data_IF_544608849295
#
_entry.id   IF_544608849295
#
_cell.length_a   1.000
_cell.length_b   1.000
_cell.length_c   1.000
_cell.angle_alpha   90.00
_cell.angle_beta   90.00
_cell.angle_gamma   90.00
#
_symmetry.space_group_name_H-M   'P 1'
#
loop_
_entity.id
_entity.type
_entity.pdbx_description
1 polymer ?
#
# COMPACT_ATOMS: atom_id res chain seq x y z
N UNK A 1 -51.27 -8.29 -4.66
CA UNK A 1 -49.68 -7.50 -4.50
C UNK A 1 -49.07 -8.15 -3.96
N UNK A 2 -48.58 -9.54 -4.15
CA UNK A 2 -47.10 -10.04 -3.54
C UNK A 2 -46.25 -8.77 -3.00
N UNK A 3 -46.38 -8.20 -1.88
CA UNK A 3 -45.76 -7.23 -1.67
C UNK A 3 -43.68 -7.53 -1.56
N UNK A 4 -42.85 -6.77 -1.38
CA UNK A 4 -41.52 -7.17 -0.79
C UNK A 4 -41.24 -8.24 0.70
N UNK A 5 -40.47 -8.94 0.41
CA UNK A 5 -40.49 -10.08 2.08
C UNK A 5 -40.53 -8.40 3.29
N UNK A 6 -39.98 -7.58 3.29
CA UNK A 6 -39.52 -6.43 3.96
C UNK A 6 -41.41 -5.96 4.61
N UNK A 7 -42.09 -5.69 3.26
CA UNK A 7 -43.46 -5.85 3.54
C UNK A 7 -44.24 -6.62 4.42
N UNK A 8 -44.40 -8.29 4.22
CA UNK A 8 -44.87 -8.90 4.60
C UNK A 8 -44.44 -9.32 5.62
N UNK A 9 -43.46 -9.19 5.95
CA UNK A 9 -42.86 -9.62 7.39
C UNK A 9 -43.81 -8.75 8.98
N UNK A 10 -43.66 -9.77 9.83
CA UNK A 10 -44.19 -9.27 11.09
C UNK A 10 -43.02 -8.46 11.49
N UNK A 11 -43.56 -7.82 12.55
CA UNK A 11 -42.45 -7.41 13.70
C UNK A 11 -41.52 -8.33 14.16
N UNK A 12 -42.37 -9.46 14.68
CA UNK A 12 -41.24 -10.43 15.46
C UNK A 12 -40.95 -10.96 14.45
N UNK A 13 -40.70 -11.54 13.35
CA UNK A 13 -40.10 -12.03 12.39
C UNK A 13 -38.87 -10.74 12.37
N UNK A 14 -39.02 -9.48 11.69
CA UNK A 14 -37.76 -8.90 11.94
C UNK A 14 -37.06 -8.44 13.03
N UNK A 15 -37.98 -8.58 13.93
CA UNK A 15 -36.98 -8.88 15.29
C UNK A 15 -35.90 -10.14 15.52
N UNK A 16 -36.50 -10.88 15.07
CA UNK A 16 -35.48 -11.82 15.19
C UNK A 16 -34.28 -12.35 14.39
N UNK A 17 -34.55 -12.09 13.13
CA UNK A 17 -33.56 -11.74 11.95
C UNK A 17 -33.14 -10.60 12.41
N UNK A 18 -33.03 -9.24 12.71
CA UNK A 18 -32.19 -8.49 13.16
C UNK A 18 -30.99 -8.77 14.50
N UNK A 19 -31.78 -9.22 15.24
CA UNK A 19 -31.01 -10.43 16.64
C UNK A 19 -29.86 -10.97 16.09
N UNK A 20 -30.71 -11.58 15.33
CA UNK A 20 -29.08 -13.16 14.38
C UNK A 20 -28.08 -12.34 13.52
N UNK A 21 -28.28 -11.64 12.58
CA UNK A 21 -26.90 -10.05 12.28
C UNK A 21 -26.61 -9.60 13.19
N UNK A 22 -27.08 -9.13 14.38
CA UNK A 22 -26.30 -8.46 15.28
C UNK A 22 -25.24 -9.62 16.27
N UNK A 23 -26.15 -10.92 16.59
CA UNK A 23 -24.80 -11.71 17.04
C UNK A 23 -23.90 -12.02 15.88
N UNK A 24 -24.52 -12.34 14.96
CA UNK A 24 -23.34 -12.29 13.73
C UNK A 24 -22.47 -11.20 13.43
N UNK A 25 -22.69 -10.05 13.70
CA UNK A 25 -21.93 -9.13 13.77
C UNK A 25 -20.69 -9.32 15.20
N UNK A 26 -21.32 -8.96 16.48
CA UNK A 26 -21.05 -9.27 17.59
C UNK A 26 -19.73 -10.32 17.29
N UNK A 27 -20.11 -11.40 16.69
CA UNK A 27 -19.59 -12.78 16.34
C UNK A 27 -18.28 -12.65 15.46
N UNK A 28 -18.51 -11.72 14.50
CA UNK A 28 -17.56 -10.70 13.86
C UNK A 28 -16.69 -9.85 14.39
N UNK A 29 -16.72 -9.26 15.54
CA UNK A 29 -16.04 -8.02 16.19
C UNK A 29 -15.11 -9.23 17.20
N UNK A 30 -15.34 -10.56 18.06
CA UNK A 30 -15.24 -10.73 18.80
C UNK A 30 -13.97 -12.09 18.29
N UNK A 31 -14.02 -12.24 16.67
CA UNK A 31 -13.18 -12.96 16.19
C UNK A 31 -11.89 -12.22 15.48
N UNK A 32 -12.24 -11.06 15.28
CA UNK A 32 -11.15 -9.34 15.16
C UNK A 32 -10.81 -8.80 15.98
N UNK A 33 -11.25 -8.89 17.48
CA UNK A 33 -10.55 -8.81 18.48
C UNK A 33 -9.74 -9.90 19.67
N UNK A 34 -10.19 -10.95 19.83
CA UNK A 34 -9.87 -11.90 20.58
C UNK A 34 -8.89 -13.28 19.67
N UNK A 35 -8.94 -13.32 18.61
CA UNK A 35 -8.20 -14.20 17.75
C UNK A 35 -7.42 -13.63 16.40
N UNK A 36 -8.09 -12.79 15.74
CA UNK A 36 -6.53 -11.65 15.15
C UNK A 36 -5.68 -11.13 16.00
N UNK A 37 -4.35 -11.25 15.57
CA UNK A 37 -3.44 -10.08 16.65
C UNK A 37 -3.35 -8.97 15.37
N UNK A 38 -2.32 -7.84 15.29
CA UNK A 38 -2.23 -6.83 14.68
C UNK A 38 -2.10 -6.93 13.37
N UNK A 39 -3.13 -5.80 12.72
CA UNK A 39 -3.25 -6.40 11.15
C UNK A 39 -1.79 -5.94 10.61
N UNK A 40 -1.10 -5.11 10.84
CA UNK A 40 0.41 -5.18 10.59
C UNK A 40 1.59 -5.13 11.21
N UNK A 41 2.79 -5.17 10.82
CA UNK A 41 4.16 -5.34 12.34
C UNK A 41 4.77 -3.98 11.91
N UNK A 42 5.31 -3.06 12.28
CA UNK A 42 6.72 -2.47 11.76
C UNK A 42 7.68 -2.94 12.81
N UNK A 43 8.94 -3.06 11.56
CA UNK A 43 10.02 -3.33 12.24
C UNK A 43 11.53 -2.27 11.48
N UNK A 44 12.05 -2.01 12.91
CA UNK A 44 13.19 -0.40 12.36
C UNK A 44 14.46 -1.30 12.13
N UNK A 45 14.95 -1.08 10.93
CA UNK A 45 16.36 -1.67 10.09
C UNK A 45 17.07 -0.80 11.25
N UNK A 46 18.69 -0.60 11.13
CA UNK A 46 19.46 0.37 10.82
C UNK A 46 20.52 -0.47 9.79
N UNK A 47 20.58 0.56 8.92
CA UNK A 47 21.52 0.22 8.19
C UNK A 47 23.18 0.28 8.15
N UNK A 48 23.66 -1.17 7.86
CA UNK A 48 24.69 -1.37 8.26
C UNK A 48 26.31 -1.23 7.42
N UNK A 49 26.85 0.01 7.51
CA UNK A 49 27.75 0.92 6.09
C UNK A 49 29.06 -0.29 6.33
N UNK A 50 28.63 -0.72 4.69
CA UNK A 50 30.09 -1.56 3.81
C UNK A 50 30.58 -0.93 3.31
N UNK A 51 32.32 -1.47 3.24
CA UNK A 51 32.91 -0.98 2.42
C UNK A 51 32.93 -1.64 1.24
N UNK A 52 32.87 -1.56 -0.52
CA UNK A 52 33.33 -1.69 -1.48
C UNK A 52 34.87 -1.50 -2.09
N UNK A 53 35.51 -2.09 -1.74
CA UNK A 53 36.93 -2.08 -1.81
C UNK A 53 37.43 -2.10 -3.34
N UNK A 54 36.36 -3.03 -3.85
CA UNK A 54 37.13 -3.31 -5.63
C UNK A 54 37.11 -2.25 -6.33
N UNK A 55 38.09 -1.10 -6.74
CA UNK A 55 38.39 -0.61 -7.85
C UNK A 55 37.93 -0.58 -9.04
N UNK A 56 36.99 -1.55 -9.57
CA UNK A 56 36.42 -2.40 -11.04
C UNK A 56 35.59 -1.53 -11.40
N UNK A 57 35.85 -0.89 -12.63
CA UNK A 57 34.74 0.11 -13.35
C UNK A 57 33.19 -1.52 -13.55
N UNK A 58 33.63 -2.86 -13.45
CA UNK A 58 32.69 -3.72 -13.53
C UNK A 58 31.52 -3.59 -12.34
N UNK A 59 31.13 -2.88 -12.43
CA UNK A 59 30.05 -2.49 -11.26
C UNK A 59 29.06 -3.58 -10.65
N UNK A 60 29.66 -4.87 -11.42
CA UNK A 60 27.92 -5.86 -11.19
C UNK A 60 28.49 -6.87 -10.16
N UNK A 61 27.19 -6.30 -9.45
CA UNK A 61 26.23 -7.85 -8.47
C UNK A 61 27.44 -8.48 -7.07
N UNK A 62 28.35 -7.34 -6.38
CA UNK A 62 28.31 -7.88 -5.50
C UNK A 62 27.37 -7.20 -4.64
N UNK A 63 26.87 -9.02 -3.44
CA UNK A 63 25.80 -8.48 -2.62
C UNK A 63 26.41 -8.32 -0.91
N UNK A 64 26.34 -7.20 -0.81
CA UNK A 64 27.13 -6.99 0.76
C UNK A 64 26.21 -7.13 2.10
N UNK A 65 26.56 -8.51 2.86
CA UNK A 65 25.76 -9.04 3.43
C UNK A 65 26.09 -8.43 4.99
N UNK A 66 25.43 -7.67 5.38
CA UNK A 66 25.79 -6.83 6.97
C UNK A 66 26.10 -7.72 8.29
N UNK A 67 25.67 -8.96 8.35
CA UNK A 67 25.70 -10.17 9.89
C UNK A 67 26.16 -11.34 8.14
N UNK A 68 26.63 -12.30 9.52
CA UNK A 68 26.35 -13.98 9.17
C UNK A 68 28.36 -14.11 8.51
N UNK A 69 28.28 -15.45 8.16
CA UNK A 69 29.60 -15.84 7.78
C UNK A 69 30.76 -14.94 6.33
N UNK A 70 29.57 -14.67 5.53
CA UNK A 70 30.26 -13.79 4.08
C UNK A 70 29.63 -11.66 4.44
N UNK A 71 29.84 -11.99 6.29
CA UNK A 71 29.38 -10.81 6.46
C UNK A 71 30.44 -9.49 5.51
N UNK A 72 30.27 -8.09 5.14
CA UNK A 72 30.86 -7.21 4.53
C UNK A 72 32.04 -6.29 5.83
N UNK A 73 32.99 -5.84 5.03
CA UNK A 73 33.92 -5.34 5.87
C UNK A 73 32.82 -4.21 6.23
N UNK A 74 32.80 -3.92 7.81
CA UNK A 74 32.03 -3.00 7.92
C UNK A 74 32.45 -1.39 8.64
N UNK A 75 31.78 -0.32 8.79
CA UNK A 75 32.68 0.70 9.23
C UNK A 75 31.05 1.49 10.54
N UNK A 76 31.88 1.79 11.56
CA UNK A 76 31.16 2.04 12.28
C UNK A 76 30.65 3.73 11.74
N UNK A 77 31.76 4.81 11.85
CA UNK A 77 31.23 5.79 11.63
C UNK A 77 32.18 6.57 10.70
N UNK A 78 31.43 7.62 10.04
CA UNK A 78 32.01 7.87 8.52
C UNK A 78 33.39 8.62 8.46
N UNK A 79 34.01 9.33 10.18
CA UNK A 79 34.95 9.14 11.16
C UNK A 79 36.30 8.43 10.35
N UNK A 80 36.07 7.17 10.91
CA UNK A 80 36.50 6.42 10.71
C UNK A 80 37.08 5.84 9.12
N UNK A 81 35.81 6.00 7.82
CA UNK A 81 35.73 5.87 6.78
C UNK A 81 36.96 7.23 5.88
N UNK A 82 36.89 8.28 6.58
CA UNK A 82 37.84 9.20 6.10
C UNK A 82 39.02 9.01 6.56
N UNK A 83 39.11 8.40 7.80
CA UNK A 83 40.58 8.17 8.35
C UNK A 83 41.21 7.12 7.49
N UNK A 84 40.43 5.90 7.25
CA UNK A 84 40.81 4.70 6.00
C UNK A 84 40.99 5.58 4.53
N UNK A 85 40.59 6.83 4.45
CA UNK A 85 40.48 7.19 2.85
C UNK A 85 39.17 6.61 1.84
N UNK A 86 38.17 6.32 2.62
CA UNK A 86 37.16 5.50 1.68
C UNK A 86 36.40 6.58 1.17
N UNK A 87 35.91 6.50 -0.16
CA UNK A 87 35.34 7.79 -0.50
C UNK A 87 33.72 7.50 -0.57
N UNK A 88 32.78 8.20 -0.66
CA UNK A 88 31.46 7.74 -0.63
C UNK A 88 31.09 7.21 -1.81
N UNK A 89 31.43 7.04 -2.70
CA UNK A 89 30.75 5.85 -3.56
C UNK A 89 31.10 4.48 -3.67
N UNK A 90 32.30 4.35 -2.23
CA UNK A 90 32.41 2.76 -2.07
C UNK A 90 32.21 2.38 -0.86
N UNK A 91 30.89 3.46 -0.49
CA UNK A 91 29.90 2.85 0.83
C UNK A 91 28.67 2.32 0.64
N UNK A 92 28.12 1.28 1.28
CA UNK A 92 26.80 0.82 0.53
C UNK A 92 26.14 0.40 1.89
N UNK A 93 25.34 1.14 2.03
CA UNK A 93 24.34 0.31 2.81
C UNK A 93 23.58 -0.54 2.55
N UNK A 94 23.71 -1.92 3.27
CA UNK A 94 23.64 -3.13 3.76
C UNK A 94 22.32 -3.45 4.52
N UNK A 95 20.69 -3.84 4.48
CA UNK A 95 20.15 -4.12 5.48
C UNK A 95 19.19 -5.80 4.59
N UNK A 96 19.50 -6.41 6.08
CA UNK A 96 19.08 -8.05 5.65
C UNK A 96 17.41 -7.79 6.01
N UNK A 97 16.74 -8.05 5.62
CA UNK A 97 14.90 -8.63 5.75
C UNK A 97 15.01 -10.31 5.58
N UNK A 98 14.11 -10.48 6.61
CA UNK A 98 13.99 -10.26 7.65
C UNK A 98 15.34 -9.99 8.99
N UNK A 99 15.31 -9.74 10.28
CA UNK A 99 16.41 -9.94 11.33
C UNK A 99 17.19 -11.30 11.32
N UNK A 100 18.19 -11.26 12.27
CA UNK A 100 18.79 -12.21 12.55
C UNK A 100 17.73 -13.39 12.98
N UNK A 101 17.89 -14.92 12.73
CA UNK A 101 17.40 -15.96 12.95
C UNK A 101 15.68 -16.07 12.92
N UNK A 102 15.25 -15.15 11.99
CA UNK A 102 13.80 -15.26 11.50
C UNK A 102 13.86 -15.33 9.85
N UNK A 103 12.54 -15.93 9.51
CA UNK A 103 12.59 -16.00 8.10
C UNK A 103 11.26 -15.15 7.87
N UNK A 104 11.08 -14.72 6.54
CA UNK A 104 9.63 -13.84 5.65
C UNK A 104 8.99 -15.02 5.28
N UNK A 105 7.86 -14.67 5.49
CA UNK A 105 6.33 -15.98 4.73
C UNK A 105 5.66 -15.58 3.67
N UNK A 106 5.00 -15.99 2.79
CA UNK A 106 4.00 -15.80 1.92
C UNK A 106 2.83 -15.21 2.76
N UNK A 107 2.73 -15.70 3.94
CA UNK A 107 1.66 -14.83 4.69
C UNK A 107 1.30 -13.54 4.92
N UNK A 108 3.00 -12.97 4.99
CA UNK A 108 2.67 -11.63 4.85
C UNK A 108 2.24 -10.11 4.09
N UNK A 109 1.86 -11.43 2.79
CA UNK A 109 0.96 -10.24 1.40
C UNK A 109 1.85 -9.84 1.27
N UNK A 110 2.32 -8.08 1.83
CA UNK A 110 3.49 -7.39 0.91
C UNK A 110 3.80 -6.89 2.28
N UNK A 111 5.11 -6.42 1.64
CA UNK A 111 6.11 -5.44 2.21
C UNK A 111 6.20 -3.94 1.94
N UNK A 112 6.47 -3.41 2.94
CA UNK A 112 6.20 -1.95 2.15
C UNK A 112 7.83 -1.29 3.33
N UNK A 113 8.70 -0.47 2.69
CA UNK A 113 10.07 -0.15 3.34
C UNK A 113 9.81 1.26 3.17
N UNK A 114 9.95 2.08 4.36
CA UNK A 114 10.33 3.30 4.67
C UNK A 114 11.66 3.76 4.78
N UNK A 115 12.12 4.88 4.16
CA UNK A 115 13.21 5.30 4.17
C UNK A 115 13.31 6.85 5.62
N UNK A 116 14.23 6.53 6.04
CA UNK A 116 14.95 8.01 7.10
C UNK A 116 16.05 7.86 7.46
N UNK A 117 16.56 9.40 6.90
CA UNK A 117 17.62 9.72 7.12
C UNK A 117 18.30 10.33 8.49
N UNK A 118 19.69 9.84 9.00
CA UNK A 118 19.74 10.44 10.49
C UNK A 118 20.70 11.96 9.97
N UNK A 119 20.33 13.05 9.76
CA UNK A 119 21.36 13.52 8.92
C UNK A 119 21.65 15.37 9.99
N UNK A 120 23.21 14.97 10.74
CA UNK A 120 23.35 15.90 11.55
C UNK A 120 24.08 17.23 10.60
N UNK A 121 23.48 18.36 12.10
CA UNK A 121 23.89 19.60 11.54
C UNK A 121 25.18 20.11 11.85
N UNK A 122 25.24 20.28 10.37
CA UNK A 122 27.10 21.55 10.40
C UNK A 122 26.64 22.93 9.70
N UNK A 123 27.42 23.61 10.43
CA UNK A 123 27.22 24.85 9.76
C UNK A 123 27.82 25.36 8.44
N UNK A 124 29.28 24.16 8.00
CA UNK A 124 29.48 24.34 6.19
C UNK A 124 28.83 23.51 5.76
N UNK A 125 28.09 22.69 5.88
CA UNK A 125 27.63 21.47 5.13
C UNK A 125 25.98 21.91 5.42
N UNK A 126 25.42 22.57 5.33
CA UNK A 126 23.66 22.45 5.27
C UNK A 126 23.01 21.54 4.32
N UNK A 127 21.60 21.53 4.47
CA UNK A 127 21.09 20.89 3.69
C UNK A 127 20.31 22.33 3.03
N UNK A 128 20.62 22.04 1.46
CA UNK A 128 20.31 23.03 0.29
C UNK A 128 18.85 22.81 0.25
N UNK A 129 18.31 24.53 0.04
CA UNK A 129 16.44 24.31 0.14
C UNK A 129 16.22 23.56 -1.52
N UNK A 130 14.94 22.52 -1.39
CA UNK A 130 15.00 21.76 -2.03
C UNK A 130 15.71 20.65 -2.96
N UNK A 131 16.99 20.37 -1.43
CA UNK A 131 17.96 19.18 -2.01
C UNK A 131 17.23 17.76 -2.56
N UNK A 132 17.42 17.27 -3.06
CA UNK A 132 17.47 16.08 -3.95
C UNK A 132 18.61 15.42 -3.71
N UNK A 133 17.87 13.89 -2.82
CA UNK A 133 18.74 12.67 -2.64
C UNK A 133 18.54 11.31 -4.07
N UNK A 134 19.62 11.45 -4.33
CA UNK A 134 19.41 10.03 -5.40
C UNK A 134 20.32 8.88 -5.01
N UNK A 135 19.29 7.96 -4.82
CA UNK A 135 19.42 6.50 -3.89
C UNK A 135 19.68 4.95 -5.02
N UNK A 136 20.95 4.89 -5.14
CA UNK A 136 20.80 3.59 -6.18
C UNK A 136 20.57 2.50 -4.91
N UNK A 137 20.06 1.87 -5.28
CA UNK A 137 19.09 0.12 -4.90
C UNK A 137 19.10 -0.52 -5.27
N UNK A 138 19.04 -1.56 -4.49
CA UNK A 138 19.10 -2.88 -4.96
C UNK A 138 18.85 -3.84 -4.38
N UNK A 139 17.71 -4.60 -4.73
CA UNK A 139 17.18 -5.76 -3.98
C UNK A 139 17.48 -7.07 -4.86
N UNK A 140 17.65 -7.84 -3.78
CA UNK A 140 17.83 -9.28 -3.97
C UNK A 140 17.06 -10.17 -3.00
N UNK A 141 16.66 -11.38 -3.16
CA UNK A 141 15.72 -12.25 -2.59
C UNK A 141 17.12 -13.52 -2.55
N UNK A 142 16.32 -14.52 -1.87
CA UNK A 142 17.04 -16.00 -1.37
C UNK A 142 16.10 -16.60 -0.67
N UNK A 143 15.88 -17.86 -0.87
CA UNK A 143 15.35 -19.13 -0.09
C UNK A 143 16.11 -20.07 0.85
N UNK A 144 17.22 -20.44 0.45
CA UNK A 144 18.13 -20.71 0.81
C UNK A 144 19.33 -19.78 1.96
N UNK A 145 19.69 -20.21 3.05
CA UNK A 145 20.66 -19.56 3.84
C UNK A 145 21.86 -19.35 3.40
N UNK A 146 22.23 -20.70 2.66
CA UNK A 146 23.83 -20.87 2.11
C UNK A 146 23.88 -20.36 0.52
N UNK A 147 22.37 -20.02 0.11
CA UNK A 147 22.57 -19.84 -1.26
C UNK A 147 22.65 -18.36 -2.04
N UNK A 148 23.26 -18.35 -3.13
CA UNK A 148 23.35 -17.15 -3.51
C UNK A 148 22.41 -16.06 -3.77
N UNK A 149 22.46 -15.00 -4.02
CA UNK A 149 21.93 -13.85 -3.81
C UNK A 149 21.27 -13.64 -5.14
N UNK A 150 20.21 -13.70 -5.68
CA UNK A 150 19.24 -13.26 -6.69
C UNK A 150 18.87 -12.24 -7.24
N UNK A 151 19.00 -11.11 -7.88
CA UNK A 151 18.54 -9.75 -8.31
C UNK A 151 17.12 -9.51 -8.51
N UNK A 152 16.54 -9.18 -8.00
CA UNK A 152 14.99 -8.99 -7.70
C UNK A 152 14.70 -7.84 -8.88
N UNK A 153 15.21 -6.49 -8.16
CA UNK A 153 14.95 -5.16 -8.78
C UNK A 153 16.12 -4.25 -8.58
N UNK A 154 16.59 -4.05 -9.47
CA UNK A 154 17.33 -2.44 -9.14
C UNK A 154 16.72 -1.53 -10.14
N UNK A 155 17.64 0.05 -9.44
CA UNK A 155 16.96 0.90 -10.06
C UNK A 155 17.62 2.02 -9.18
N UNK A 156 17.49 3.41 -9.77
CA UNK A 156 18.48 4.75 -9.33
C UNK A 156 17.10 5.58 -9.33
N UNK A 157 17.03 5.98 -7.94
CA UNK A 157 15.71 6.48 -7.67
C UNK A 157 15.94 7.87 -6.95
N UNK A 158 15.32 9.16 -7.04
CA UNK A 158 15.11 10.79 -6.64
C UNK A 158 14.50 10.42 -5.87
N UNK A 159 14.65 10.92 -4.67
CA UNK A 159 13.62 11.48 -3.51
C UNK A 159 14.03 13.13 -3.04
N UNK A 160 12.94 13.99 -2.88
CA UNK A 160 13.07 14.72 -2.09
C UNK A 160 13.62 15.35 -0.77
N UNK A 161 14.51 15.63 -0.04
CA UNK A 161 14.96 15.50 1.41
C UNK A 161 13.84 16.89 2.17
N UNK A 162 12.72 16.58 2.52
CA UNK A 162 12.34 17.45 3.33
C UNK A 162 12.45 17.29 4.70
N UNK A 163 13.21 18.70 5.00
CA UNK A 163 14.37 18.35 6.43
C UNK A 163 13.84 19.33 7.29
N UNK A 164 13.15 19.85 8.54
CA UNK A 164 13.42 20.90 9.24
C UNK A 164 14.41 21.17 10.27
N UNK A 165 15.41 21.99 10.95
CA UNK A 165 16.04 22.37 11.76
C UNK A 165 15.46 22.75 12.53
N UNK A 166 14.40 22.41 14.14
CA UNK A 166 13.51 23.02 14.94
C UNK A 166 14.97 24.36 16.05
N UNK A 167 16.11 23.80 16.10
CA UNK A 167 16.85 24.37 16.92
C UNK A 167 17.73 25.83 16.53
N UNK A 168 18.14 26.49 16.97
CA UNK A 168 18.95 27.33 16.15
C UNK A 168 20.03 27.43 15.95
N UNK A 169 20.41 27.94 14.58
CA UNK A 169 21.70 27.48 14.04
C UNK A 169 22.97 27.92 14.52
N UNK A 170 23.42 27.58 15.49
CA UNK A 170 24.54 28.18 16.14
C UNK A 170 25.67 27.08 15.98
N UNK A 171 26.95 27.23 16.87
CA UNK A 171 28.25 26.87 16.77
C UNK A 171 28.03 25.67 18.14
N UNK A 172 27.15 25.86 19.08
CA UNK A 172 26.71 24.98 19.85
C UNK A 172 25.85 24.22 19.69
N UNK A 173 25.16 24.10 18.66
CA UNK A 173 24.12 23.02 18.57
C UNK A 173 24.36 21.96 17.09
N UNK A 174 25.83 22.06 16.69
CA UNK A 174 26.39 21.06 15.84
C UNK A 174 26.10 19.42 16.44
N UNK A 175 26.24 18.75 15.11
CA UNK A 175 25.76 17.52 15.92
C UNK A 175 24.49 16.82 15.83
N UNK A 176 23.71 17.55 16.26
CA UNK A 176 22.30 17.48 16.46
C UNK A 176 21.04 17.02 15.37
N UNK A 177 20.48 16.38 14.99
CA UNK A 177 19.92 15.60 14.02
C UNK A 177 18.55 16.67 13.55
N UNK A 178 18.61 16.95 12.20
CA UNK A 178 17.51 17.32 11.12
C UNK A 178 16.21 16.60 11.55
N UNK A 179 15.22 17.40 11.83
CA UNK A 179 13.53 16.82 11.81
C UNK A 179 13.45 16.13 10.30
N UNK A 180 13.65 14.80 9.19
CA UNK A 180 12.83 15.15 8.38
C UNK A 180 11.87 14.24 8.25
N UNK A 181 11.37 14.05 7.31
CA UNK A 181 9.75 13.06 6.67
C UNK A 181 10.26 11.68 6.42
N UNK A 182 9.58 11.10 6.34
CA UNK A 182 9.69 9.76 6.10
C UNK A 182 9.05 9.21 4.68
N UNK A 183 10.11 8.73 3.78
CA UNK A 183 10.66 8.60 2.64
C UNK A 183 9.70 7.42 1.65
N UNK A 184 8.93 7.08 1.51
CA UNK A 184 8.60 5.62 0.66
C UNK A 184 9.70 5.08 0.07
N UNK A 185 10.56 4.06 0.08
CA UNK A 185 11.30 3.27 -0.67
C UNK A 185 10.71 2.43 -1.37
N UNK A 186 10.09 1.47 -0.93
CA UNK A 186 9.64 0.36 -1.75
C UNK A 186 8.16 -0.23 -1.40
N UNK A 187 7.45 -0.84 -2.32
CA UNK A 187 6.28 -1.52 -2.26
C UNK A 187 6.17 -2.74 -2.56
N UNK A 188 6.27 -3.91 -2.11
CA UNK A 188 6.21 -5.46 -2.74
C UNK A 188 4.68 -5.55 -2.32
N UNK A 189 4.21 -6.19 -3.84
CA UNK A 189 2.90 -6.42 -3.56
C UNK A 189 2.64 -8.71 -3.19
N UNK A 190 3.60 -8.76 -3.32
CA UNK A 190 3.73 -9.94 -2.47
C UNK A 190 5.38 -10.41 -1.13
N UNK A 191 5.11 -11.40 -0.74
CA UNK A 191 6.34 -11.52 0.11
C UNK A 191 6.42 -13.22 -0.18
N UNK A 192 7.23 -13.63 -1.37
CA UNK A 192 7.14 -15.02 -1.39
C UNK A 192 8.08 -16.01 -0.85
N UNK A 193 9.59 -15.11 -1.27
CA UNK A 193 10.67 -15.86 -0.51
C UNK A 193 11.30 -15.12 0.81
N UNK A 194 11.76 -16.26 1.72
CA UNK A 194 12.44 -16.35 3.26
C UNK A 194 13.00 -15.12 3.11
N UNK A 195 13.97 -14.75 2.46
CA UNK A 195 15.28 -13.71 2.42
C UNK A 195 15.39 -12.75 2.07
N UNK A 196 15.69 -11.31 2.32
CA UNK A 196 16.03 -10.59 1.17
C UNK A 196 16.87 -9.57 1.86
N UNK A 197 17.98 -9.09 0.86
CA UNK A 197 18.99 -8.17 0.73
C UNK A 197 18.74 -7.12 0.38
N UNK A 198 18.51 -5.88 0.75
CA UNK A 198 18.52 -4.45 0.39
C UNK A 198 20.13 -3.87 0.44
N UNK A 199 20.82 -3.38 -0.63
CA UNK A 199 21.75 -2.78 -0.61
C UNK A 199 21.36 -1.53 -1.07
N UNK A 200 21.86 0.06 -0.81
CA UNK A 200 21.35 1.11 -0.68
C UNK A 200 23.26 1.68 -0.89
N UNK A 201 23.35 2.70 -2.21
CA UNK A 201 24.19 3.21 -2.30
C UNK A 201 23.92 4.78 -2.73
N UNK A 202 25.10 5.89 -2.23
CA UNK A 202 24.53 7.23 -2.14
C UNK A 202 25.86 8.04 -3.52
N UNK A 203 25.55 7.70 -4.45
CA UNK A 203 26.80 8.17 -5.34
C UNK A 203 26.44 9.38 -5.44
N UNK A 204 28.47 10.17 -5.76
CA UNK A 204 27.96 11.56 -5.83
C UNK A 204 29.17 11.44 -6.66
N UNK A 205 28.39 13.14 -7.32
CA UNK A 205 29.19 12.85 -8.77
C UNK A 205 29.39 14.50 -9.07
N UNK A 206 30.78 15.32 -8.84
CA UNK A 206 30.97 16.45 -9.04
C UNK A 206 30.41 17.33 -10.34
N UNK A 207 30.63 16.51 -11.41
CA UNK A 207 30.07 16.50 -13.08
C UNK A 207 28.70 17.01 -13.05
N UNK A 208 27.67 16.35 -12.04
CA UNK A 208 26.21 16.22 -12.67
C UNK A 208 25.39 16.56 -11.16
N UNK A 209 26.58 17.39 -10.33
CA UNK A 209 26.00 17.92 -8.97
C UNK A 209 24.91 16.95 -8.44
N UNK A 210 25.08 15.65 -8.53
CA UNK A 210 24.39 14.61 -7.85
C UNK A 210 24.87 14.37 -6.04
N UNK A 211 23.94 14.28 -4.98
CA UNK A 211 23.78 14.25 -4.04
C UNK A 211 25.13 15.32 -3.18
N UNK A 212 24.84 16.81 -3.62
CA UNK A 212 25.49 17.59 -3.45
C UNK A 212 24.47 18.36 -2.06
N UNK A 213 25.17 19.31 -1.00
CA UNK A 213 24.28 19.47 -0.01
C UNK A 213 23.27 19.19 0.16
N UNK A 214 23.23 17.44 0.78
CA UNK A 214 22.17 16.89 0.63
C UNK A 214 22.71 17.03 2.75
N UNK A 215 23.52 17.75 3.20
CA UNK A 215 24.13 17.77 4.57
C UNK A 215 24.84 16.60 4.93
N UNK A 216 25.11 16.68 6.29
CA UNK A 216 26.17 15.36 6.76
C UNK A 216 24.97 14.09 7.54
N UNK A 217 24.54 12.77 6.47
CA UNK A 217 24.40 11.95 6.39
C UNK A 217 25.15 11.05 7.35
N UNK A 218 24.48 10.50 8.74
CA UNK A 218 25.33 9.58 9.84
C UNK A 218 24.46 8.10 9.54
N UNK A 219 23.55 7.96 9.52
CA UNK A 219 22.52 6.69 9.47
C UNK A 219 21.81 6.84 8.75
N UNK A 220 21.02 5.38 8.08
CA UNK A 220 20.14 4.99 7.26
C UNK A 220 19.73 4.14 7.91
N UNK A 221 17.98 4.27 8.46
CA UNK A 221 17.19 3.63 9.18
C UNK A 221 16.11 3.52 8.24
N UNK A 222 15.60 2.03 8.34
CA UNK A 222 14.86 1.85 7.57
C UNK A 222 13.72 1.11 8.44
N UNK A 223 12.20 1.45 7.98
CA UNK A 223 11.25 0.81 8.87
C UNK A 223 10.50 -0.45 7.97
N UNK A 224 10.17 -2.03 7.84
CA UNK A 224 10.07 -2.70 6.84
C UNK A 224 8.37 -2.57 7.81
N UNK A 225 7.37 -2.42 7.21
CA UNK A 225 5.98 -2.89 7.73
C UNK A 225 5.30 -4.03 6.39
N UNK A 226 5.05 -4.94 7.15
CA UNK A 226 4.00 -5.86 5.90
C UNK A 226 3.07 -6.61 7.35
N UNK A 227 2.10 -7.18 6.41
CA UNK A 227 1.36 -7.71 7.29
C UNK A 227 1.50 -8.45 8.32
N UNK A 228 0.96 -8.80 9.36
CA UNK A 228 1.34 -10.01 10.50
C UNK A 228 0.20 -11.31 9.45
N UNK A 229 1.16 -12.24 9.72
CA UNK A 229 0.76 -13.39 9.14
C UNK A 229 -0.27 -14.14 9.50
N UNK A 230 -0.49 -14.29 10.67
CA UNK A 230 -1.79 -14.47 11.86
C UNK A 230 -3.08 -13.54 11.60
N UNK A 231 -2.83 -12.64 11.35
CA UNK A 231 -3.92 -11.79 10.63
C UNK A 231 -4.76 -12.51 9.22
N UNK A 232 -3.47 -11.99 8.45
CA UNK A 232 -3.61 -12.53 7.21
C UNK A 232 -4.50 -14.18 6.75
N UNK A 233 -4.11 -15.01 7.89
CA UNK A 233 -5.11 -16.29 7.90
C UNK A 233 -6.32 -16.39 8.58
N UNK A 234 -6.67 -15.26 9.72
CA UNK A 234 -7.65 -14.97 10.33
C UNK A 234 -8.71 -14.62 9.32
N UNK A 235 -8.16 -13.50 8.37
CA UNK A 235 -8.99 -13.17 7.23
C UNK A 235 -9.10 -13.75 6.08
N UNK A 236 -8.33 -14.46 5.63
CA UNK A 236 -8.64 -15.57 4.42
C UNK A 236 -9.56 -16.35 5.38
N UNK A 237 -9.79 -17.20 6.51
CA UNK A 237 -11.33 -17.81 6.75
C UNK A 237 -12.17 -17.19 6.72
N UNK A 238 -12.53 -15.90 7.35
CA UNK A 238 -13.60 -15.10 7.07
C UNK A 238 -14.44 -15.17 5.93
N UNK A 239 -12.79 -14.69 4.74
CA UNK A 239 -13.52 -14.55 3.27
C UNK A 239 -14.02 -15.89 2.55
N UNK A 240 -13.08 -16.86 2.78
CA UNK A 240 -13.73 -18.06 2.72
C UNK A 240 -15.24 -18.94 3.05
N UNK A 241 -15.04 -18.28 4.46
CA UNK A 241 -16.93 -18.79 5.36
C UNK A 241 -18.10 -17.31 4.59
N UNK A 242 -17.95 -16.38 4.69
CA UNK A 242 -18.59 -15.40 3.94
C UNK A 242 -18.90 -16.11 2.42
N UNK A 243 -18.23 -15.83 1.70
CA UNK A 243 -18.21 -15.94 0.26
C UNK A 243 -19.61 -17.39 -0.08
N UNK A 244 -19.56 -18.28 0.21
CA UNK A 244 -20.44 -19.63 -0.08
C UNK A 244 -22.04 -18.89 0.47
N UNK A 245 -21.97 -18.45 1.23
CA UNK A 245 -23.73 -17.50 2.10
C UNK A 245 -24.25 -16.17 1.16
N UNK A 246 -22.80 -15.78 0.75
CA UNK A 246 -23.00 -14.88 0.08
C UNK A 246 -23.85 -14.94 -1.30
N UNK A 247 -22.97 -15.67 -2.09
CA UNK A 247 -23.67 -16.29 -2.99
C UNK A 247 -24.53 -17.11 -3.34
N UNK A 248 -24.93 -18.16 -2.22
CA UNK A 248 -25.99 -18.48 -2.28
C UNK A 248 -27.62 -17.73 -1.59
N UNK A 249 -27.32 -16.71 -1.39
CA UNK A 249 -28.41 -15.69 -0.99
C UNK A 249 -28.49 -14.64 -2.09
N UNK A 250 -27.45 -14.46 -2.40
CA UNK A 250 -27.67 -13.60 -4.30
C UNK A 250 -28.11 -14.03 -5.84
N UNK A 251 -27.98 -15.88 -5.62
CA UNK A 251 -28.57 -16.94 -6.65
C UNK A 251 -29.89 -16.92 -6.02
N UNK A 252 -30.13 -17.07 -5.00
CA UNK A 252 -32.04 -17.30 -4.18
C UNK A 252 -32.96 -15.88 -4.47
N UNK A 253 -31.66 -14.72 -4.33
CA UNK A 253 -32.35 -13.62 -4.76
C UNK A 253 -32.69 -13.23 -6.30
N UNK A 254 -31.89 -13.34 -7.12
CA UNK A 254 -32.31 -13.12 -8.10
C UNK A 254 -33.13 -14.14 -9.12
N UNK A 255 -32.90 -15.27 -8.29
CA UNK A 255 -33.72 -16.25 -8.96
C UNK A 255 -35.08 -16.49 -8.17
N UNK A 256 -35.85 -15.66 -7.50
CA UNK A 256 -36.82 -15.11 -6.76
C UNK A 256 -37.76 -13.83 -7.83
N UNK A 257 -36.37 -13.17 -7.92
CA UNK A 257 -37.15 -11.63 -8.82
C UNK A 257 -37.33 -12.44 -10.84
N UNK A 258 -36.76 -13.30 -10.90
CA UNK A 258 -36.79 -13.81 -11.91
C UNK A 258 -38.02 -14.78 -12.15
N UNK A 259 -38.84 -15.22 -11.03
CA UNK A 259 -39.99 -15.62 -10.75
C UNK A 259 -41.25 -15.34 -10.76
N UNK A 260 -41.00 -13.82 -10.89
CA UNK A 260 -42.45 -12.69 -10.70
C UNK A 260 -42.75 -12.17 -12.03
N UNK A 261 -44.00 -12.28 -12.79
CA UNK A 261 -44.49 -12.13 -14.00
C UNK A 261 -44.09 -10.93 -14.42
N UNK A 262 -43.67 -9.82 -13.31
CA UNK A 262 -43.16 -8.45 -13.84
C UNK A 262 -41.60 -8.19 -14.09
N UNK A 263 -41.11 -7.33 -14.86
CA UNK A 263 -39.63 -6.79 -14.94
C UNK A 263 -39.05 -6.77 -13.94
N UNK A 264 -38.12 -7.04 -13.36
CA UNK A 264 -36.79 -6.03 -11.95
C UNK A 264 -37.03 -4.95 -12.01
N UNK A 265 -37.26 -4.51 -10.88
CA UNK A 265 -37.08 -2.59 -10.88
C UNK A 265 -36.12 -2.40 -10.68
N UNK A 266 -35.64 -1.46 -11.10
CA UNK A 266 -34.35 -0.76 -10.77
C UNK A 266 -33.64 -1.11 -9.65
N UNK A 267 -34.45 0.17 -8.32
CA UNK A 267 -33.98 -0.79 -7.10
C UNK A 267 -33.61 -2.17 -7.14
N UNK A 268 -34.20 -3.41 -7.20
CA UNK A 268 -33.82 -4.82 -7.14
C UNK A 268 -32.79 -5.20 -8.08
N UNK A 269 -32.66 -4.42 -9.05
CA UNK A 269 -31.24 -4.68 -10.41
C UNK A 269 -29.94 -4.17 -9.51
N UNK A 270 -29.49 -2.94 -8.96
CA UNK A 270 -28.96 -2.31 -8.39
C UNK A 270 -28.21 -2.88 -6.75
N UNK A 271 -30.02 -3.72 -6.21
CA UNK A 271 -29.05 -4.57 -5.31
C UNK A 271 -28.25 -5.91 -5.56
N UNK A 272 -29.17 -6.16 -6.54
CA UNK A 272 -28.56 -7.48 -7.28
C UNK A 272 -26.73 -7.21 -7.40
N UNK A 273 -26.96 -6.17 -8.35
CA UNK A 273 -25.30 -5.60 -8.39
C UNK A 273 -24.15 -5.16 -7.62
N UNK A 274 -24.98 -4.67 -6.28
CA UNK A 274 -24.09 -4.55 -4.94
C UNK A 274 -23.75 -5.94 -4.90
N UNK A 275 -24.89 -7.31 -4.78
CA UNK A 275 -24.23 -7.99 -4.05
C UNK A 275 -23.22 -8.77 -4.79
N UNK A 276 -23.19 -8.92 -6.20
CA UNK A 276 -22.23 -9.04 -6.80
C UNK A 276 -20.80 -8.57 -6.90
N UNK A 277 -20.92 -7.03 -6.62
CA UNK A 277 -19.36 -6.19 -5.58
C UNK A 277 -18.86 -7.08 -4.37
N UNK A 278 -20.49 -7.65 -3.93
CA UNK A 278 -19.87 -8.06 -2.46
C UNK A 278 -18.97 -9.29 -2.52
N UNK A 279 -19.67 -9.85 -3.17
CA UNK A 279 -19.03 -11.52 -3.79
C UNK A 279 -17.40 -11.15 -4.04
N UNK A 280 -17.59 -10.67 -5.13
CA UNK A 280 -16.45 -9.94 -5.71
C UNK A 280 -15.64 -9.69 -4.89
N UNK A 281 -15.32 -9.04 -3.69
CA UNK A 281 -14.23 -8.80 -3.12
C UNK A 281 -14.21 -10.35 -2.45
N UNK A 282 -15.02 -11.07 -1.71
CA UNK A 282 -14.82 -12.13 -0.69
C UNK A 282 -14.34 -13.22 -1.40
N UNK A 283 -14.59 -13.08 -2.89
CA UNK A 283 -13.76 -14.54 -3.16
C UNK A 283 -12.09 -14.22 -2.75
N UNK A 284 -12.16 -15.74 -2.17
CA UNK A 284 -10.75 -15.60 -1.60
C UNK A 284 -9.70 -16.14 -2.14
N UNK A 285 -8.83 -15.01 -3.83
CA UNK A 285 -8.12 -15.40 -4.53
C UNK A 285 -6.87 -14.93 -3.89
N UNK A 286 -6.67 -14.55 -2.84
CA UNK A 286 -5.56 -14.43 -2.19
C UNK A 286 -4.83 -15.69 -1.42
N UNK A 287 -5.78 -17.06 -1.86
CA UNK A 287 -5.33 -18.25 -1.07
C UNK A 287 -4.15 -18.21 -2.11
N UNK A 288 -3.96 -18.28 -3.62
CA UNK A 288 -3.10 -18.40 -4.53
C UNK A 288 -1.70 -17.54 -4.10
N UNK A 289 -1.65 -16.49 -3.56
CA UNK A 289 -0.54 -15.81 -3.46
C UNK A 289 0.22 -16.52 -2.37
N UNK A 290 -0.03 -17.71 -1.41
CA UNK A 290 0.90 -18.48 -0.57
C UNK A 290 1.22 -18.98 -1.14
N UNK A 291 1.24 -20.03 -2.60
CA UNK A 291 1.60 -20.85 -3.27
C UNK A 291 2.05 -20.31 -4.55
N UNK A 292 2.09 -18.71 -4.80
CA UNK A 292 2.34 -18.48 -6.34
C UNK A 292 2.93 -17.14 -6.21
N UNK A 293 3.64 -16.76 -6.82
CA UNK A 293 4.52 -15.37 -6.56
C UNK A 293 3.57 -14.31 -7.37
N UNK A 294 2.49 -13.80 -7.35
CA UNK A 294 1.75 -12.31 -7.32
C UNK A 294 1.72 -11.51 -7.22
N UNK A 295 2.80 -10.87 -7.86
CA UNK A 295 2.71 -9.00 -7.28
C UNK A 295 2.02 -7.93 -7.66
N UNK A 296 0.71 -8.50 -8.53
CA UNK A 296 -0.52 -7.83 -9.09
C UNK A 296 -1.66 -7.75 -7.53
N UNK A 297 -1.46 -8.76 -6.46
CA UNK A 297 -2.60 -9.09 -5.50
C UNK A 297 -2.94 -7.63 -4.51
N UNK A 298 -2.07 -6.87 -4.47
CA UNK A 298 -2.52 -5.59 -4.04
C UNK A 298 -3.56 -4.81 -4.60
N UNK A 299 -3.20 -4.39 -6.39
CA UNK A 299 -4.02 -3.94 -6.92
C UNK A 299 -5.27 -4.29 -7.42
N UNK A 300 -5.72 -5.64 -7.77
CA UNK A 300 -6.29 -5.92 -7.73
C UNK A 300 -7.61 -6.43 -6.55
N UNK A 301 -6.92 -6.76 -5.26
CA UNK A 301 -7.77 -6.03 -4.09
C UNK A 301 -8.26 -4.59 -3.53
N UNK A 302 -7.06 -3.46 -4.36
CA UNK A 302 -7.77 -2.26 -4.34
C UNK A 302 -8.85 -2.26 -5.67
N UNK A 303 -9.07 -2.92 -6.81
CA UNK A 303 -10.26 -2.70 -8.04
C UNK A 303 -10.95 -3.12 -7.43
N UNK A 304 -10.99 -4.31 -6.32
CA UNK A 304 -12.31 -5.18 -6.22
C UNK A 304 -12.71 -4.16 -4.87
N UNK A 305 -12.18 -3.29 -4.21
CA UNK A 305 -12.96 -2.44 -3.11
C UNK A 305 -13.80 -1.18 -3.75
N UNK A 306 -12.46 -0.56 -4.34
CA UNK A 306 -13.31 0.66 -4.88
C UNK A 306 -14.43 0.36 -6.32
N UNK A 307 -14.57 -1.03 -6.53
CA UNK A 307 -15.80 -0.88 -7.27
C UNK A 307 -16.80 -1.23 -6.18
N UNK A 308 -16.57 -2.07 -5.17
CA UNK A 308 -17.98 -2.31 -4.47
C UNK A 308 -18.43 -0.74 -3.76
N UNK A 309 -17.23 -0.09 -3.37
CA UNK A 309 -17.36 1.68 -2.77
C UNK A 309 -18.23 2.19 -3.80
N UNK A 310 -17.92 2.37 -5.41
CA UNK A 310 -18.95 3.08 -5.99
C UNK A 310 -20.11 2.54 -6.46
N UNK A 311 -20.62 1.13 -6.49
CA UNK A 311 -21.69 0.52 -6.24
C UNK A 311 -22.51 0.88 -4.95
N UNK A 312 -21.80 1.11 -3.97
CA UNK A 312 -22.48 1.26 -2.61
C UNK A 312 -22.99 2.47 -2.58
N UNK A 313 -22.18 3.49 -2.92
CA UNK A 313 -22.36 4.94 -3.06
C UNK A 313 -24.15 5.13 -4.31
N UNK A 314 -23.71 4.76 -5.15
CA UNK A 314 -24.62 4.48 -6.46
C UNK A 314 -26.41 3.68 -5.96
N UNK A 315 -26.12 3.00 -5.12
CA UNK A 315 -27.29 2.53 -4.25
C UNK A 315 -27.35 2.93 -3.50
N UNK A 316 -27.45 3.67 -2.55
CA UNK A 316 -27.49 4.71 -1.45
C UNK A 316 -28.41 5.59 -2.02
N UNK A 317 -27.73 6.52 -3.20
CA UNK A 317 -28.05 7.70 -4.45
C UNK A 317 -29.48 7.25 -4.70
N UNK A 318 -29.79 6.10 -5.41
CA UNK A 318 -30.62 5.20 -6.14
C UNK A 318 -31.96 5.13 -5.16
N UNK A 319 -31.50 4.10 -3.78
CA UNK A 319 -32.25 3.95 -2.72
C UNK A 319 -33.26 5.34 -2.26
N UNK A 320 -32.13 6.77 -1.66
CA UNK A 320 -33.12 7.65 -1.48
C UNK A 320 -34.30 7.92 -2.77
N UNK A 321 -33.54 8.49 -3.78
CA UNK A 321 -34.16 9.41 -5.22
C UNK A 321 -35.51 8.23 -5.10
N UNK A 322 -35.43 7.48 -5.76
CA UNK A 322 -36.52 6.17 -5.37
C UNK A 322 -37.75 6.22 -4.38
N UNK A 323 -37.24 6.39 -3.25
CA UNK A 323 -38.17 6.81 -1.82
C UNK A 323 -38.98 8.27 -1.83
N UNK A 324 -38.29 9.14 -2.36
CA UNK A 324 -38.25 10.64 -2.59
C UNK A 324 -39.32 11.03 -3.29
N UNK A 325 -38.65 10.39 -4.62
CA UNK A 325 -39.55 10.90 -5.59
C UNK A 325 -40.66 10.78 -6.44
N UNK A 326 -41.79 11.50 -6.74
CA UNK A 326 -43.04 11.04 -7.68
C UNK A 326 -43.35 10.35 -8.36
N UNK A 327 -44.40 9.32 -8.58
CA UNK A 327 -44.52 8.07 -9.43
C UNK A 327 -44.23 8.11 -10.80
N UNK A 328 -44.08 9.93 -11.28
CA UNK A 328 -43.82 9.78 -13.30
C UNK A 328 -42.48 9.56 -13.45
N UNK A 329 -41.65 9.75 -12.71
CA UNK A 329 -40.23 9.84 -13.10
C UNK A 329 -39.11 8.07 -12.92
N UNK A 330 -40.11 6.97 -11.68
CA UNK A 330 -39.50 5.98 -11.25
C UNK A 330 -39.30 5.09 -12.12
N UNK A 331 -38.12 4.23 -11.86
CA UNK A 331 -37.43 3.04 -12.82
C UNK A 331 -36.50 3.87 -14.00
N UNK A 332 -36.05 4.83 -14.26
CA UNK A 332 -35.27 5.49 -15.40
C UNK A 332 -34.03 6.14 -14.65
N UNK A 333 -33.05 5.07 -15.30
CA UNK A 333 -31.35 5.19 -14.70
C UNK A 333 -31.26 6.61 -15.35
N UNK A 334 -31.41 7.12 -16.07
CA UNK A 334 -31.06 8.27 -17.01
C UNK A 334 -31.90 9.57 -16.15
N UNK A 335 -32.64 9.17 -15.44
CA UNK A 335 -33.12 10.67 -14.40
C UNK A 335 -31.64 10.32 -13.07
N UNK A 336 -31.02 9.56 -12.41
CA UNK A 336 -30.13 9.29 -11.79
C UNK A 336 -28.44 10.02 -12.03
N UNK A 337 -28.44 9.44 -13.36
CA UNK A 337 -27.28 9.76 -14.42
C UNK A 337 -26.91 11.24 -13.68
N UNK A 338 -27.23 12.26 -13.79
CA UNK A 338 -27.02 13.52 -12.98
C UNK A 338 -26.11 13.33 -11.43
N UNK A 339 -27.03 12.41 -10.77
CA UNK A 339 -26.34 11.99 -9.14
C UNK A 339 -24.95 10.91 -9.06
N UNK A 340 -24.93 9.99 -10.27
CA UNK A 340 -24.31 8.67 -10.50
C UNK A 340 -23.03 8.92 -11.27
N UNK A 341 -22.84 9.88 -12.14
CA UNK A 341 -22.13 10.49 -12.83
C UNK A 341 -21.12 10.76 -11.99
N UNK A 342 -21.18 11.60 -11.26
CA UNK A 342 -19.70 12.64 -10.60
C UNK A 342 -19.15 11.12 -9.83
N UNK A 343 -19.65 10.38 -9.47
CA UNK A 343 -19.47 8.88 -8.70
C UNK A 343 -18.55 8.05 -9.31
N UNK A 344 -19.00 7.62 -10.99
CA UNK A 344 -18.13 7.20 -11.34
C UNK A 344 -17.15 7.54 -12.27
N UNK A 345 -17.02 8.97 -12.36
CA UNK A 345 -15.72 9.60 -13.04
C UNK A 345 -15.24 10.07 -11.75
N UNK A 346 -15.52 9.71 -10.67
CA UNK A 346 -14.29 10.11 -9.29
C UNK A 346 -13.79 8.60 -8.94
N UNK A 347 -14.47 7.48 -9.50
CA UNK A 347 -13.73 6.39 -9.20
C UNK A 347 -12.98 5.99 -9.80
N UNK A 348 -13.53 6.31 -11.65
CA UNK A 348 -12.71 6.47 -12.60
C UNK A 348 -10.71 7.24 -12.79
N UNK A 349 -10.88 8.38 -11.84
CA UNK A 349 -10.13 8.72 -11.46
C UNK A 349 -9.06 8.24 -10.71
N UNK A 350 -9.20 7.85 -9.31
CA UNK A 350 -9.23 6.84 -8.47
C UNK A 350 -8.79 5.74 -9.28
N UNK A 351 -8.98 5.01 -10.13
CA UNK A 351 -8.49 3.93 -10.60
C UNK A 351 -7.55 4.46 -11.60
N UNK A 352 -7.49 5.28 -12.67
CA UNK A 352 -6.14 5.28 -12.93
C UNK A 352 -5.30 6.06 -11.98
N UNK A 353 -5.28 6.64 -11.00
CA UNK A 353 -4.15 7.12 -9.96
C UNK A 353 -3.78 5.53 -9.27
N UNK A 354 -4.54 4.52 -8.74
CA UNK A 354 -4.17 3.55 -8.52
C UNK A 354 -3.27 2.32 -9.73
N UNK A 355 -3.76 2.71 -11.22
CA UNK A 355 -2.70 1.87 -11.86
C UNK A 355 -1.44 2.95 -12.12
N UNK A 356 -1.27 4.02 -11.99
CA UNK A 356 -0.46 5.03 -12.47
C UNK A 356 0.86 4.92 -10.86
N UNK A 357 0.26 4.73 -10.03
CA UNK A 357 0.99 4.88 -8.54
C UNK A 357 1.17 2.88 -8.43
N UNK A 358 0.41 1.99 -8.01
CA UNK A 358 0.54 0.40 -8.22
C UNK A 358 0.81 -0.57 -9.25
N UNK A 359 0.14 0.16 -10.12
CA UNK A 359 0.75 -0.24 -10.87
C UNK A 359 2.10 -0.07 -11.95
N UNK A 360 2.22 0.50 -11.71
CA UNK A 360 4.14 1.31 -12.32
C UNK A 360 4.83 0.54 -11.31
N UNK A 361 4.13 0.26 -10.25
CA UNK A 361 5.49 -0.79 -8.61
C UNK A 361 5.33 -1.92 -9.02
N UNK A 362 4.84 -2.29 -9.62
CA UNK A 362 4.83 -4.16 -10.51
C UNK A 362 5.88 -4.33 -11.28
N UNK A 363 6.38 -3.45 -12.06
CA UNK A 363 8.02 -3.10 -12.56
C UNK A 363 8.90 -2.92 -12.24
N UNK A 364 8.47 -1.63 -11.45
CA UNK A 364 9.98 -1.48 -10.39
C UNK A 364 9.29 -0.81 -9.04
N UNK A 365 9.64 -1.72 -8.06
CA UNK A 365 8.92 -1.44 -6.65
C UNK A 365 9.19 -0.32 -6.22
N UNK A 366 10.31 0.15 -6.61
CA UNK A 366 11.03 1.44 -5.93
C UNK A 366 10.14 3.25 -6.45
N UNK A 367 9.55 2.59 -7.59
CA UNK A 367 9.12 4.11 -7.96
C UNK A 367 7.51 4.82 -7.08
N UNK A 368 7.45 5.55 -6.82
CA UNK A 368 6.59 6.60 -6.31
C UNK A 368 6.04 7.55 -7.20
N UNK A 369 5.34 8.03 -7.18
CA UNK A 369 4.13 8.72 -8.52
C UNK A 369 5.04 10.43 -7.53
N UNK A 370 4.88 10.11 -5.93
CA UNK A 370 5.20 11.49 -4.99
C UNK A 370 6.56 11.98 -5.43
N UNK A 371 7.47 10.95 -6.11
CA UNK A 371 8.94 11.22 -6.43
C UNK A 371 9.38 12.64 -7.09
N UNK A 372 8.48 12.84 -8.43
CA UNK A 372 8.31 13.81 -8.96
C UNK A 372 7.42 14.88 -8.94
N UNK A 373 7.86 16.03 -8.97
CA UNK A 373 6.99 17.16 -9.59
C UNK A 373 5.12 17.50 -9.74
N UNK A 374 5.89 16.78 -11.31
CA UNK A 374 5.07 16.71 -12.18
C UNK A 374 4.08 15.34 -11.42
N UNK A 375 4.11 14.49 -11.42
CA UNK A 375 3.55 13.18 -10.95
C UNK A 375 2.71 13.43 -9.47
N UNK A 376 3.75 14.30 -8.84
CA UNK A 376 2.90 14.95 -7.51
C UNK A 376 1.51 15.71 -8.32
N UNK A 377 1.75 16.91 -8.23
CA UNK A 377 0.82 17.67 -9.29
C UNK A 377 -0.48 16.74 -9.44
N UNK A 378 -0.07 15.91 -10.70
CA UNK A 378 -0.92 14.98 -11.45
C UNK A 378 -1.62 13.86 -10.04
N UNK A 379 -0.98 13.32 -8.98
CA UNK A 379 -1.87 12.35 -8.07
C UNK A 379 -2.95 13.55 -7.47
N UNK A 380 -2.18 14.73 -7.44
CA UNK A 380 -3.38 16.12 -6.41
C UNK A 380 -4.60 16.38 -7.33
N UNK A 381 -4.37 16.18 -8.46
CA UNK A 381 -5.46 16.62 -9.36
C UNK A 381 -6.32 15.22 -9.66
N UNK A 382 -6.14 14.44 -9.50
CA UNK A 382 -6.91 12.96 -9.31
C UNK A 382 -7.50 13.23 -7.97
N UNK A 383 -7.46 13.40 -7.12
CA UNK A 383 -7.50 13.41 -5.99
C UNK A 383 -8.47 14.23 -5.72
N UNK A 384 -8.04 15.99 -5.96
CA UNK A 384 -9.12 16.89 -5.87
C UNK A 384 -10.59 16.64 -7.08
N UNK A 385 -10.24 16.09 -8.26
CA UNK A 385 -11.23 15.74 -8.93
C UNK A 385 -12.34 14.96 -8.30
N UNK A 386 -11.59 13.97 -7.80
CA UNK A 386 -12.42 12.88 -6.74
C UNK A 386 -13.42 13.68 -6.17
N UNK A 387 -12.92 14.16 -5.04
CA UNK A 387 -12.93 14.65 -4.30
C UNK A 387 -14.16 15.99 -4.18
N UNK A 388 -13.98 16.67 -5.08
CA UNK A 388 -15.15 17.47 -6.22
C UNK A 388 -16.30 16.63 -6.46
N UNK A 389 -16.06 15.34 -7.37
CA UNK A 389 -17.03 14.79 -7.51
C UNK A 389 -18.08 14.02 -6.35
N UNK A 390 -17.37 13.56 -5.37
CA UNK A 390 -18.11 13.62 -3.95
C UNK A 390 -18.69 14.33 -3.43
N UNK A 391 -18.43 15.20 -3.55
CA UNK A 391 -18.84 17.24 -3.06
C UNK A 391 -19.91 17.64 -3.79
N UNK A 392 -20.17 16.62 -5.25
CA UNK A 392 -20.94 17.55 -6.23
C UNK A 392 -22.62 17.14 -6.25
N UNK A 393 -23.11 16.01 -5.59
CA UNK A 393 -24.24 15.96 -5.50
C UNK A 393 -25.11 16.51 -4.48
N UNK A 394 -24.23 17.51 -3.95
CA UNK A 394 -25.06 18.27 -2.66
C UNK A 394 -25.24 19.42 -3.11
N UNK A 395 -24.79 20.35 -4.75
CA UNK A 395 -24.97 21.42 -5.16
C UNK A 395 -26.64 21.60 -6.15
N UNK A 396 -27.53 22.46 -5.20
CA UNK A 396 -28.17 22.63 -5.72
C UNK A 396 -28.66 22.59 -7.30
#
# INVERSE_FOLDING_TARGET
MAGAIIENMSTKKLVIVGVILLLFQAFSFMVGGLIAPSPTTAIHYMATKCVDNVKSHYMSKKWFMPWGPNHCDKVRDFDEATAKKIEANNIVFAVHIPMPNKEMSPWFQFMLVILQFDIAFKMYNQIEDGAVVTVDVGLAYRDDSLGEWTEMAHSIEQRKLSCNFTTPKTIDNEGRYYECDLMPLMELGCVFHKYYLLNIRLPVSDHKKVNRGIGEIKDIRLVGIHQNGGFTKVWFAMKTFLTPSILIIMIWYWRRITMMSRPPVLLEKVIFALGISMTFINIPVEWFSVGFEWTWMLLFGDIRQGIFYAMLLSFWIIFCGEHLMDQMERNRFSVYWKQVGPIVFGSFCLFIFDMCERGVQLTNPFYSIWASDVGTELAVSFHTSTHSSLCSPYSP
#
